data_IF_447157499534
#
_entry.id   IF_447157499534
#
_cell.length_a   1.000
_cell.length_b   1.000
_cell.length_c   1.000
_cell.angle_alpha   90.00
_cell.angle_beta   90.00
_cell.angle_gamma   90.00
#
_symmetry.space_group_name_H-M   'P 1'
#
loop_
_entity.id
_entity.type
_entity.pdbx_description
1 polymer ?
#
# COMPACT_ATOMS: atom_id res chain seq x y z
N UNK A 1 82.20 10.47 -0.52
CA UNK A 1 81.71 10.97 0.65
C UNK A 1 80.57 11.29 0.69
N UNK A 2 79.53 10.21 -0.01
CA UNK A 2 77.79 10.52 0.14
C UNK A 2 77.17 10.91 0.45
N UNK A 3 76.05 11.48 0.56
CA UNK A 3 75.28 12.21 1.32
C UNK A 3 73.78 11.94 0.78
N UNK A 4 72.89 11.18 -0.14
CA UNK A 4 72.16 10.36 0.56
C UNK A 4 70.79 11.01 1.31
N UNK A 5 69.67 10.51 0.65
CA UNK A 5 68.24 11.19 0.81
C UNK A 5 68.04 12.35 0.03
N UNK A 6 67.81 12.65 -0.91
CA UNK A 6 66.57 13.35 -1.72
C UNK A 6 65.41 12.49 -2.03
N UNK A 7 64.76 12.38 -0.93
CA UNK A 7 63.14 11.67 -0.60
C UNK A 7 62.61 11.97 1.24
N UNK A 8 61.27 13.00 0.52
CA UNK A 8 60.46 12.73 1.41
C UNK A 8 59.70 14.28 1.88
N UNK A 9 59.16 14.80 0.34
CA UNK A 9 58.64 16.11 0.79
C UNK A 9 57.02 15.77 -0.53
N UNK A 10 56.49 14.58 -0.87
CA UNK A 10 55.84 14.62 -1.70
C UNK A 10 54.72 13.64 -1.13
N UNK A 11 54.13 13.61 -0.43
CA UNK A 11 53.29 12.57 -0.38
C UNK A 11 51.91 13.63 -0.66
N UNK A 12 51.04 13.33 -1.46
CA UNK A 12 49.91 13.56 -1.64
C UNK A 12 49.26 13.27 -0.98
N UNK A 13 48.43 14.09 -0.22
CA UNK A 13 47.42 13.42 0.69
C UNK A 13 46.06 13.40 -0.35
N UNK A 14 45.87 11.87 -1.00
CA UNK A 14 45.19 11.27 -1.56
C UNK A 14 43.78 11.47 -0.11
N UNK A 15 42.88 12.50 -0.73
CA UNK A 15 41.45 12.61 0.03
C UNK A 15 40.71 10.75 -1.02
N UNK A 16 41.05 10.13 -0.27
CA UNK A 16 39.85 8.83 -0.58
C UNK A 16 38.52 9.78 -0.37
N UNK A 17 37.83 10.14 -0.98
CA UNK A 17 36.51 9.89 -1.16
C UNK A 17 36.11 8.43 -0.59
N UNK A 18 35.69 8.39 0.73
CA UNK A 18 35.02 7.37 1.15
C UNK A 18 33.88 7.22 0.53
N UNK A 19 33.73 6.26 -0.24
CA UNK A 19 32.31 5.88 -0.41
C UNK A 19 30.92 5.59 0.51
N UNK A 20 30.43 6.33 -0.16
CA UNK A 20 29.17 6.11 0.99
C UNK A 20 28.98 5.13 1.25
N UNK A 21 29.20 4.96 2.85
CA UNK A 21 28.95 3.77 3.28
C UNK A 21 27.60 3.11 3.31
N UNK A 22 27.19 2.57 2.42
CA UNK A 22 25.78 1.24 1.79
C UNK A 22 25.25 1.14 2.81
N UNK A 23 24.00 1.52 3.11
CA UNK A 23 23.13 0.93 4.18
C UNK A 23 23.21 -0.77 4.30
N UNK A 24 23.40 -1.64 5.14
CA UNK A 24 23.23 -2.83 5.13
C UNK A 24 22.07 -3.10 4.56
N UNK A 25 22.27 -3.62 3.49
CA UNK A 25 21.05 -3.90 2.34
C UNK A 25 20.76 -5.21 3.32
N UNK A 26 20.00 -6.22 3.57
CA UNK A 26 19.51 -7.38 3.37
C UNK A 26 18.41 -7.44 2.02
N UNK A 27 18.57 -7.95 1.25
CA UNK A 27 17.84 -8.51 0.04
C UNK A 27 16.48 -8.33 -0.18
N UNK A 28 15.63 -9.23 1.12
CA UNK A 28 14.14 -8.58 1.61
C UNK A 28 13.86 -7.42 1.82
N UNK A 29 12.84 -6.81 0.95
CA UNK A 29 12.90 -5.22 1.24
C UNK A 29 11.23 -4.75 0.98
N UNK A 30 10.60 -6.08 0.24
CA UNK A 30 9.23 -6.08 -0.14
C UNK A 30 8.21 -6.35 0.50
N UNK A 31 7.14 -5.54 1.19
CA UNK A 31 6.61 -5.88 1.84
C UNK A 31 4.59 -6.15 1.29
N UNK A 32 4.45 -7.42 1.34
CA UNK A 32 3.10 -7.99 0.68
C UNK A 32 1.69 -7.48 1.18
N UNK A 33 0.90 -6.65 0.44
CA UNK A 33 -0.05 -5.83 0.94
C UNK A 33 -1.39 -6.89 0.70
N UNK A 34 -2.17 -7.02 1.39
CA UNK A 34 -3.96 -7.30 1.40
C UNK A 34 -4.94 -6.17 1.36
N UNK A 35 -5.14 -5.73 0.56
CA UNK A 35 -5.73 -4.27 -0.07
C UNK A 35 -7.51 -4.94 -0.26
N UNK A 36 -8.49 -4.34 0.63
CA UNK A 36 -9.57 -4.39 0.95
C UNK A 36 -10.54 -3.34 0.04
N UNK A 37 -11.79 -3.24 -0.29
CA UNK A 37 -12.78 -2.33 -0.04
C UNK A 37 -14.24 -3.03 0.33
N UNK A 38 -14.77 -2.34 1.41
CA UNK A 38 -16.18 -2.37 1.71
C UNK A 38 -16.79 -2.59 1.31
N UNK A 39 -17.96 -2.91 1.67
CA UNK A 39 -19.16 -2.46 0.98
C UNK A 39 -19.82 -1.11 0.81
N UNK A 40 -19.73 -0.37 1.73
CA UNK A 40 -19.87 1.25 1.42
C UNK A 40 -19.05 1.96 0.91
N UNK A 41 -18.18 1.45 0.80
CA UNK A 41 -17.14 1.75 -0.55
C UNK A 41 -17.48 1.81 -1.89
N UNK A 42 -17.54 -0.45 -1.98
CA UNK A 42 -18.46 -0.15 -3.28
C UNK A 42 -19.74 0.42 -3.90
N UNK A 43 -20.59 0.63 -3.08
CA UNK A 43 -22.04 0.95 -3.55
C UNK A 43 -21.79 2.47 -3.78
N UNK A 44 -20.75 3.42 -3.10
CA UNK A 44 -20.80 4.64 -3.38
C UNK A 44 -20.33 5.14 -4.68
N UNK A 45 -19.60 4.06 -5.06
CA UNK A 45 -18.57 3.93 -6.01
C UNK A 45 -19.52 3.48 -7.29
N UNK A 46 -20.30 2.36 -7.44
CA UNK A 46 -21.23 2.00 -8.08
C UNK A 46 -22.18 2.89 -8.44
N UNK A 47 -22.77 3.71 -7.45
CA UNK A 47 -24.30 4.44 -7.25
C UNK A 47 -23.44 6.07 -8.18
N UNK A 48 -22.39 6.35 -7.68
CA UNK A 48 -21.63 7.38 -8.32
C UNK A 48 -20.94 6.85 -10.25
N UNK A 49 -20.93 5.65 -10.05
CA UNK A 49 -20.28 5.02 -11.98
C UNK A 49 -21.41 4.78 -12.89
N UNK A 50 -22.70 4.27 -12.24
CA UNK A 50 -23.77 3.49 -12.90
C UNK A 50 -24.03 2.37 -13.02
N UNK A 51 -22.72 1.56 -12.53
CA UNK A 51 -22.56 0.00 -12.85
C UNK A 51 -21.22 -0.40 -12.14
N UNK A 52 -21.41 -2.34 -11.75
CA UNK A 52 -20.55 -2.80 -10.48
C UNK A 52 -19.00 -2.70 -11.57
N UNK A 53 -19.49 -3.08 -13.06
CA UNK A 53 -17.76 -3.15 -13.49
C UNK A 53 -16.95 -1.91 -13.04
N UNK A 54 -17.21 -0.74 -13.90
CA UNK A 54 -16.79 0.58 -13.41
C UNK A 54 -16.47 0.69 -12.09
N UNK A 55 -17.43 0.43 -10.96
CA UNK A 55 -16.68 -0.03 -9.80
C UNK A 55 -16.14 -0.77 -9.57
N UNK A 56 -15.36 -1.48 -9.67
CA UNK A 56 -14.53 -2.41 -9.79
C UNK A 56 -13.30 -1.94 -10.35
N UNK A 57 -13.51 -1.75 -11.25
CA UNK A 57 -12.22 -0.89 -12.05
C UNK A 57 -11.70 -0.06 -11.19
N UNK A 58 -12.39 0.94 -10.76
CA UNK A 58 -12.38 2.42 -10.04
C UNK A 58 -11.65 1.61 -8.82
N UNK A 59 -11.84 0.96 -7.97
CA UNK A 59 -11.40 0.30 -6.47
C UNK A 59 -10.16 -0.08 -6.72
N UNK A 60 -10.02 -1.36 -7.74
CA UNK A 60 -8.78 -1.69 -8.52
C UNK A 60 -7.78 -0.44 -8.96
N UNK A 61 -8.46 0.71 -9.38
CA UNK A 61 -7.31 1.24 -9.44
C UNK A 61 -6.99 2.26 -8.57
N UNK A 62 -7.35 2.52 -7.55
CA UNK A 62 -7.55 3.24 -6.04
C UNK A 62 -6.47 2.35 -5.56
N UNK A 63 -6.44 1.11 -5.32
CA UNK A 63 -5.43 0.18 -4.82
C UNK A 63 -4.18 0.55 -5.56
N UNK A 64 -4.36 0.44 -6.78
CA UNK A 64 -2.94 0.35 -7.32
C UNK A 64 -2.46 1.94 -6.83
N UNK A 65 -3.09 3.38 -7.19
CA UNK A 65 -2.54 4.28 -7.10
C UNK A 65 -2.15 4.74 -6.15
N UNK A 66 -2.86 4.21 -4.62
CA UNK A 66 -2.17 4.04 -3.24
C UNK A 66 -1.23 3.60 -3.23
N UNK A 67 -0.90 2.51 -3.68
CA UNK A 67 0.64 1.19 -3.47
C UNK A 67 1.58 2.40 -4.60
N UNK A 68 1.30 2.80 -5.40
CA UNK A 68 1.99 3.59 -6.24
C UNK A 68 2.99 4.98 -5.20
N UNK A 69 1.92 5.33 -4.95
CA UNK A 69 1.89 6.84 -4.20
C UNK A 69 2.83 6.46 -2.98
N UNK A 70 2.84 5.23 -2.18
CA UNK A 70 3.58 5.20 -0.61
C UNK A 70 4.88 4.67 -1.40
N UNK A 71 5.21 3.81 -2.66
CA UNK A 71 6.60 3.52 -2.88
C UNK A 71 7.50 4.54 -3.44
N UNK A 72 6.61 6.24 -4.16
CA UNK A 72 7.64 7.16 -4.06
C UNK A 72 8.11 7.82 -2.49
N UNK A 73 7.28 7.22 -1.75
CA UNK A 73 7.99 8.09 -0.42
C UNK A 73 9.07 6.70 0.15
N UNK A 74 8.56 5.45 0.34
CA UNK A 74 9.07 4.72 1.23
C UNK A 74 10.24 4.25 0.72
N UNK A 75 10.46 4.20 -1.12
CA UNK A 75 11.74 3.56 -1.49
C UNK A 75 12.43 4.73 -1.40
N UNK A 76 12.26 6.05 -1.42
CA UNK A 76 13.23 7.22 -1.58
C UNK A 76 13.45 7.70 -0.54
N UNK A 77 13.07 6.85 0.78
CA UNK A 77 13.07 7.19 1.86
C UNK A 77 15.02 6.47 2.69
N UNK A 78 15.73 6.99 3.30
CA UNK A 78 16.66 6.17 3.87
C UNK A 78 16.03 6.54 5.36
N UNK A 79 16.13 5.29 6.06
CA UNK A 79 15.68 4.98 7.25
C UNK A 79 17.24 4.83 7.89
N UNK A 80 17.31 5.76 8.98
CA UNK A 80 18.26 5.15 9.91
C UNK A 80 18.12 5.88 11.38
N UNK A 81 19.05 5.52 11.99
CA UNK A 81 18.91 6.01 13.82
C UNK A 81 19.65 7.11 13.94
N UNK A 82 19.01 8.38 14.62
CA UNK A 82 19.66 9.57 15.14
C UNK A 82 21.23 9.94 15.37
N UNK A 83 21.38 8.55 16.23
CA UNK A 83 23.06 8.14 16.49
C UNK A 83 23.48 6.63 16.02
N UNK A 84 24.91 7.06 15.30
CA UNK A 84 25.41 5.85 14.97
C UNK A 84 25.85 5.42 16.25
N UNK A 85 25.70 3.95 16.15
CA UNK A 85 26.24 3.38 17.04
C UNK A 85 27.95 2.69 16.67
N UNK A 86 28.51 3.72 18.30
CA UNK A 86 29.86 3.64 18.09
C UNK A 86 30.52 2.52 18.10
N UNK A 87 30.18 1.31 17.84
CA UNK A 87 30.81 -0.01 17.75
C UNK A 87 29.24 -0.79 17.30
N UNK A 88 29.96 -1.57 15.79
CA UNK A 88 29.27 -2.12 14.91
C UNK A 88 28.04 -1.54 14.43
N UNK A 89 28.16 -1.46 13.55
CA UNK A 89 27.36 -1.19 11.73
C UNK A 89 25.79 -0.68 12.53
N UNK A 90 25.52 0.81 12.30
CA UNK A 90 24.52 1.42 12.54
C UNK A 90 23.11 0.80 11.73
N UNK A 91 22.03 0.19 12.05
CA UNK A 91 20.88 -0.46 11.46
C UNK A 91 20.47 1.06 9.79
N UNK A 92 20.65 0.67 9.34
CA UNK A 92 20.08 1.42 8.13
C UNK A 92 19.35 0.56 6.70
N UNK A 93 17.93 1.30 6.73
CA UNK A 93 17.34 0.57 5.13
C UNK A 93 17.03 1.86 4.14
N UNK A 94 16.92 1.06 3.12
CA UNK A 94 16.76 1.74 1.61
C UNK A 94 15.73 1.09 0.65
N UNK A 95 15.16 1.91 0.27
CA UNK A 95 14.49 1.19 -1.04
C UNK A 95 13.41 -0.07 -0.49
N UNK A 96 12.32 0.23 1.06
CA UNK A 96 11.47 -0.18 1.16
C UNK A 96 10.33 -0.10 0.58
N UNK A 97 9.64 -1.12 -0.16
CA UNK A 97 9.08 -1.30 -1.37
C UNK A 97 7.78 -1.79 -1.09
N UNK A 98 6.58 -1.84 -1.68
CA UNK A 98 5.27 -2.53 -1.07
C UNK A 98 4.59 -3.12 -2.64
N UNK A 99 3.94 -4.24 -2.48
CA UNK A 99 3.32 -4.77 -3.57
C UNK A 99 2.21 -5.88 -3.04
N UNK A 100 0.88 -5.25 -3.85
CA UNK A 100 -0.56 -5.59 -4.05
C UNK A 100 -0.38 -7.54 -3.81
N UNK A 101 -0.51 -8.45 -2.88
CA UNK A 101 0.10 -9.65 -3.12
C UNK A 101 -1.70 -10.24 -3.23
N UNK A 102 -2.68 -9.83 -2.51
CA UNK A 102 -4.32 -9.86 -2.88
C UNK A 102 -5.28 -8.47 -2.70
N UNK A 103 -6.21 -8.75 -3.12
CA UNK A 103 -7.37 -7.70 -3.25
C UNK A 103 -8.77 -8.42 -2.85
N UNK A 104 -9.77 -7.93 -2.15
CA UNK A 104 -11.12 -8.63 -1.90
C UNK A 104 -12.17 -7.19 -2.35
N UNK A 105 -12.74 -7.18 -2.96
CA UNK A 105 -14.30 -5.79 -2.99
C UNK A 105 -15.37 -6.82 -2.58
N UNK A 106 -15.87 -5.95 -1.34
CA UNK A 106 -16.70 -7.24 -0.74
C UNK A 106 -17.91 -6.39 -1.29
N UNK A 107 -18.78 -6.90 -0.92
CA UNK A 107 -20.48 -6.06 -1.34
C UNK A 107 -21.36 -6.90 -0.67
N UNK A 108 -22.65 -6.49 -0.40
CA UNK A 108 -23.27 -6.46 0.06
C UNK A 108 -23.97 -7.98 -0.28
N UNK A 109 -24.28 -8.96 -0.79
CA UNK A 109 -24.11 -9.56 -1.33
C UNK A 109 -22.94 -10.88 -1.16
N UNK A 110 -22.03 -10.75 -1.25
CA UNK A 110 -20.62 -11.13 -0.86
C UNK A 110 -20.94 -11.47 0.41
N UNK A 111 -21.01 -10.63 1.68
CA UNK A 111 -21.33 -10.86 3.14
C UNK A 111 -22.55 -11.02 3.47
N UNK A 112 -23.21 -11.43 2.63
CA UNK A 112 -25.06 -11.34 2.69
C UNK A 112 -25.40 -10.57 4.06
N UNK A 113 -25.52 -9.38 3.45
CA UNK A 113 -26.46 -8.01 4.45
C UNK A 113 -27.57 -8.15 4.19
N UNK A 114 -27.68 -8.18 5.40
CA UNK A 114 -29.04 -8.55 6.20
C UNK A 114 -29.63 -7.71 7.21
N UNK A 115 -30.76 -6.99 7.64
CA UNK A 115 -31.48 -6.09 8.74
C UNK A 115 -30.18 -6.75 9.96
N UNK A 116 -30.19 -7.62 10.42
CA UNK A 116 -29.25 -8.07 11.17
C UNK A 116 -27.88 -7.55 11.48
N UNK A 117 -27.44 -8.28 10.39
CA UNK A 117 -26.02 -7.71 10.13
C UNK A 117 -25.46 -6.03 10.06
N UNK A 118 -26.77 -5.42 9.27
CA UNK A 118 -26.58 -3.69 9.27
C UNK A 118 -26.52 -3.06 10.91
N UNK A 119 -27.12 -4.15 11.97
CA UNK A 119 -27.04 -3.26 12.96
C UNK A 119 -26.03 -3.95 13.96
N UNK A 120 -25.14 -5.00 13.89
CA UNK A 120 -24.53 -5.54 14.54
C UNK A 120 -23.08 -4.44 14.50
N UNK A 121 -22.41 -4.53 15.69
CA UNK A 121 -20.77 -3.66 15.55
C UNK A 121 -20.09 -4.42 14.70
N UNK A 122 -20.32 -5.91 15.22
CA UNK A 122 -19.28 -6.94 13.86
C UNK A 122 -19.31 -7.10 12.73
N UNK A 123 -19.70 -6.28 12.48
CA UNK A 123 -20.54 -6.57 11.04
C UNK A 123 -19.81 -5.23 9.78
N UNK A 124 -18.81 -5.76 8.65
CA UNK A 124 -18.92 -4.86 7.74
C UNK A 124 -20.05 -4.20 7.13
N UNK A 125 -20.77 -4.71 7.24
CA UNK A 125 -22.57 -4.55 6.70
C UNK A 125 -23.01 -3.14 7.12
N UNK A 126 -22.61 -2.79 8.95
CA UNK A 126 -23.24 -2.11 9.29
C UNK A 126 -22.45 -0.43 9.08
N UNK A 127 -23.55 0.02 8.57
CA UNK A 127 -23.15 1.51 8.12
C UNK A 127 -22.56 2.79 9.26
N UNK A 128 -22.88 2.30 10.01
CA UNK A 128 -22.68 3.08 11.79
C UNK A 128 -21.39 2.94 12.58
N UNK A 129 -20.65 1.85 12.09
CA UNK A 129 -19.44 1.22 13.10
C UNK A 129 -18.41 2.19 13.15
N UNK A 130 -17.89 2.19 14.55
CA UNK A 130 -16.77 3.28 15.30
C UNK A 130 -15.65 2.80 14.24
N UNK A 131 -14.42 3.58 14.15
CA UNK A 131 -13.38 3.60 13.40
C UNK A 131 -12.94 2.51 14.35
N UNK A 132 -13.09 2.02 15.46
CA UNK A 132 -12.33 1.08 16.46
C UNK A 132 -12.78 -0.03 15.92
N UNK A 133 -14.10 0.07 15.95
CA UNK A 133 -14.25 -1.98 16.08
C UNK A 133 -14.51 -1.87 14.42
N UNK A 134 -14.37 -1.02 13.36
CA UNK A 134 -13.86 -1.29 12.00
C UNK A 134 -12.46 -1.74 11.81
N UNK A 135 -11.75 -0.96 12.63
CA UNK A 135 -10.30 -1.94 12.32
C UNK A 135 -10.31 -2.90 13.29
N UNK A 136 -10.48 -3.40 14.12
CA UNK A 136 -10.94 -4.72 14.71
C UNK A 136 -11.28 -5.28 13.96
N UNK A 137 -12.90 -5.34 12.76
CA UNK A 137 -13.07 -6.11 12.58
C UNK A 137 -12.34 -6.95 10.99
N UNK A 138 -11.28 -6.30 10.83
CA UNK A 138 -10.24 -6.34 9.91
C UNK A 138 -9.71 -6.85 10.63
N UNK A 139 -9.06 -7.35 11.83
CA UNK A 139 -7.91 -7.78 12.46
C UNK A 139 -8.53 -9.33 13.19
N UNK A 140 -9.75 -9.65 13.21
CA UNK A 140 -10.62 -10.53 13.04
C UNK A 140 -10.12 -12.32 12.28
N UNK A 141 -9.56 -11.64 11.34
CA UNK A 141 -9.54 -12.73 10.20
C UNK A 141 -7.60 -12.77 10.32
N UNK A 142 -7.26 -13.78 9.95
CA UNK A 142 -6.09 -14.39 10.02
C UNK A 142 -5.07 -14.07 8.23
N UNK A 143 -4.30 -12.94 8.89
CA UNK A 143 -3.44 -12.33 8.09
C UNK A 143 -2.04 -12.68 8.11
N UNK A 144 -1.85 -14.44 7.91
CA UNK A 144 -0.03 -14.31 8.67
C UNK A 144 0.39 -14.14 7.09
N UNK A 145 -0.20 -14.41 5.82
CA UNK A 145 0.67 -14.11 4.48
C UNK A 145 0.88 -13.28 4.10
N UNK A 146 0.20 -12.05 4.83
CA UNK A 146 0.55 -10.62 4.53
C UNK A 146 1.86 -9.63 4.92
N UNK A 147 2.51 -9.07 4.30
CA UNK A 147 3.10 -7.91 5.54
C UNK A 147 2.45 -6.69 6.02
N UNK A 148 1.63 -5.83 5.26
CA UNK A 148 -0.23 -5.73 6.06
C UNK A 148 -1.11 -6.11 5.67
N UNK A 149 -2.56 -5.76 6.11
CA UNK A 149 -3.70 -5.88 5.46
C UNK A 149 -4.65 -4.85 6.07
N UNK A 150 -4.92 -3.77 5.06
CA UNK A 150 -6.09 -2.63 4.95
C UNK A 150 -7.36 -2.65 4.31
N UNK A 151 -8.43 -2.24 4.78
CA UNK A 151 -9.38 -2.15 4.31
C UNK A 151 -9.69 -0.59 4.21
N UNK A 152 -9.99 -0.74 2.64
CA UNK A 152 -10.77 1.10 2.58
C UNK A 152 -12.01 0.68 2.61
N UNK A 153 -12.38 2.14 3.06
CA UNK A 153 -14.19 2.60 3.26
C UNK A 153 -14.41 4.26 2.29
N UNK A 154 -15.48 4.12 2.40
CA UNK A 154 -16.67 5.37 2.43
C UNK A 154 -17.43 5.48 3.34
N UNK A 155 -16.54 5.71 4.55
CA UNK A 155 -17.18 5.92 6.18
C UNK A 155 -16.82 7.29 6.95
N UNK A 156 -17.92 8.17 6.92
CA UNK A 156 -17.38 9.61 8.04
C UNK A 156 -17.59 8.99 9.66
N UNK A 157 -15.88 8.68 10.05
CA UNK A 157 -15.88 8.59 11.19
C UNK A 157 -15.75 9.54 12.03
N UNK A 158 -16.18 9.51 13.07
CA UNK A 158 -16.09 10.55 13.97
C UNK A 158 -14.86 11.55 14.60
N UNK A 159 -14.66 12.76 14.83
CA UNK A 159 -13.89 13.33 15.22
C UNK A 159 -13.06 14.04 13.89
N UNK A 160 -13.20 13.46 12.46
CA UNK A 160 -12.97 13.48 11.19
C UNK A 160 -11.39 12.50 11.07
N UNK A 161 -11.57 11.47 11.58
CA UNK A 161 -10.59 10.17 11.88
C UNK A 161 -10.29 10.08 10.07
N UNK A 162 -9.25 9.56 9.50
CA UNK A 162 -9.24 9.54 8.02
C UNK A 162 -8.61 8.19 7.79
N UNK A 163 -7.96 7.81 8.92
CA UNK A 163 -7.81 5.76 9.28
C UNK A 163 -7.23 5.42 10.65
N UNK A 164 -6.55 3.99 10.74
CA UNK A 164 -6.79 3.80 12.28
C UNK A 164 -5.46 2.74 11.63
N UNK A 165 -4.33 2.65 12.46
CA UNK A 165 -3.52 1.48 12.53
C UNK A 165 -3.07 0.78 14.00
N UNK A 166 -2.61 -0.72 13.58
CA UNK A 166 -2.15 -1.13 14.76
C UNK A 166 -0.62 -0.41 14.68
N UNK A 167 -0.03 0.15 16.23
CA UNK A 167 1.45 0.91 15.98
C UNK A 167 2.15 -0.58 16.20
N UNK A 168 3.12 -0.55 14.97
CA UNK A 168 4.52 -1.35 15.46
C UNK A 168 5.34 -0.83 16.38
N UNK A 169 6.25 -2.13 16.77
CA UNK A 169 7.24 -1.98 17.87
C UNK A 169 8.49 -2.72 18.01
N UNK A 170 9.42 -2.08 18.26
CA UNK A 170 10.86 -2.78 18.41
C UNK A 170 10.79 -4.27 19.34
N UNK A 171 9.89 -4.19 20.07
CA UNK A 171 10.04 -5.07 21.24
C UNK A 171 8.42 -5.65 20.95
N UNK A 172 8.10 -6.42 22.21
CA UNK A 172 7.56 -7.55 22.22
C UNK A 172 6.30 -7.29 22.32
N UNK A 173 6.15 -5.84 22.27
CA UNK A 173 4.09 -5.40 21.95
C UNK A 173 3.71 -5.80 20.41
N UNK A 174 2.63 -6.37 20.95
CA UNK A 174 2.02 -6.60 19.78
C UNK A 174 1.57 -5.87 18.43
N UNK A 175 1.67 -5.76 17.47
CA UNK A 175 1.24 -4.62 16.39
C UNK A 175 1.83 -4.27 15.14
N UNK A 176 1.39 -4.27 13.95
CA UNK A 176 3.11 -3.76 12.83
C UNK A 176 2.71 -4.25 11.48
N UNK A 177 3.94 -3.96 10.98
CA UNK A 177 4.80 -5.16 10.01
C UNK A 177 4.75 -6.83 10.44
N UNK A 178 4.05 -7.63 9.90
CA UNK A 178 4.68 -8.85 9.61
C UNK A 178 4.31 -9.46 11.20
N UNK A 179 3.57 -9.14 12.11
CA UNK A 179 2.68 -9.39 13.25
C UNK A 179 1.94 -10.70 12.71
N UNK A 180 2.16 -11.50 13.38
CA UNK A 180 1.51 -12.68 13.77
C UNK A 180 -0.07 -12.88 13.96
N UNK A 181 -1.37 -13.90 13.55
CA UNK A 181 -2.52 -14.60 13.77
C UNK A 181 -1.99 -14.86 15.32
N UNK A 182 -2.34 -14.37 16.08
CA UNK A 182 -2.51 -14.87 17.51
C UNK A 182 -3.29 -14.77 18.34
N UNK A 183 -3.56 -15.28 19.90
CA UNK A 183 -4.44 -15.14 20.76
C UNK A 183 -3.86 -14.01 21.43
N UNK A 184 -4.83 -13.54 21.63
CA UNK A 184 -4.98 -11.95 22.46
C UNK A 184 -6.04 -12.08 23.89
N UNK A 185 -5.43 -11.31 25.00
CA UNK A 185 -6.21 -11.30 26.27
C UNK A 185 -6.76 -9.75 25.80
N UNK A 186 -8.11 -9.65 25.76
CA UNK A 186 -8.68 -8.37 25.65
C UNK A 186 -10.37 -8.27 26.70
N UNK A 187 -9.88 -7.49 27.67
CA UNK A 187 -11.84 -7.48 28.21
C UNK A 187 -11.70 -8.74 28.89
N UNK A 188 -11.02 -9.37 29.63
CA UNK A 188 -11.19 -10.75 30.27
C UNK A 188 -11.59 -11.83 29.30
N UNK A 189 -11.68 -11.27 27.90
CA UNK A 189 -11.71 -12.81 26.49
C UNK A 189 -10.69 -13.00 26.02
N UNK A 190 -11.08 -14.28 25.29
CA UNK A 190 -9.57 -14.53 24.88
C UNK A 190 -9.81 -14.60 22.77
N UNK A 191 -9.40 -13.34 22.17
CA UNK A 191 -9.94 -13.45 20.94
C UNK A 191 -8.71 -13.48 20.16
N UNK A 192 -8.59 -14.46 19.04
CA UNK A 192 -7.70 -14.38 18.23
C UNK A 192 -7.89 -13.22 17.01
N UNK A 193 -6.16 -12.41 16.75
CA UNK A 193 -6.55 -11.78 15.75
C UNK A 193 -4.85 -11.30 15.38
N UNK A 194 -4.82 -10.28 14.06
CA UNK A 194 -3.47 -10.27 13.22
C UNK A 194 -3.75 -8.85 13.34
N UNK A 195 -2.82 -8.01 14.20
CA UNK A 195 -2.44 -6.56 14.11
C UNK A 195 -1.33 -6.15 13.54
N UNK A 196 -1.57 -6.81 12.15
CA UNK A 196 -0.59 -6.36 11.28
C UNK A 196 -1.58 -5.40 10.27
N UNK A 197 -2.51 -4.94 10.35
CA UNK A 197 -3.90 -4.09 10.00
C UNK A 197 -4.01 -2.76 10.62
N UNK A 198 -4.32 -2.08 9.31
CA UNK A 198 -5.11 -0.79 9.17
C UNK A 198 -6.13 -0.34 8.53
N UNK A 199 -6.67 0.78 8.34
CA UNK A 199 -7.68 0.91 7.69
C UNK A 199 -7.68 2.73 7.10
N UNK A 200 -8.35 2.91 6.38
CA UNK A 200 -8.37 4.38 5.43
C UNK A 200 -9.88 4.56 5.17
N UNK A 201 -10.36 5.87 5.31
CA UNK A 201 -11.49 6.48 4.66
C UNK A 201 -11.36 7.40 3.31
N UNK A 202 -11.87 7.25 2.34
CA UNK A 202 -12.36 8.23 1.39
C UNK A 202 -13.09 9.71 1.69
N UNK A 203 -13.55 9.95 3.04
CA UNK A 203 -14.59 10.69 3.26
C UNK A 203 -13.97 11.59 4.55
N UNK A 204 -14.55 12.84 4.87
CA UNK A 204 -14.59 12.90 6.16
C UNK A 204 -15.07 14.54 5.92
N UNK A 205 -16.14 14.76 7.06
CA UNK A 205 -17.25 15.55 7.53
C UNK A 205 -18.07 16.15 6.11
N UNK A 206 -18.75 14.54 5.44
CA UNK A 206 -19.77 14.27 4.41
C UNK A 206 -18.57 14.91 2.88
N UNK A 207 -17.18 15.39 2.87
CA UNK A 207 -16.68 15.65 1.39
C UNK A 207 -15.22 14.74 1.44
N UNK A 208 -15.52 14.09 -0.02
CA UNK A 208 -14.60 12.92 -0.39
C UNK A 208 -13.35 13.90 -0.32
N UNK A 209 -12.49 13.31 0.49
CA UNK A 209 -11.08 13.36 0.91
C UNK A 209 -10.51 13.37 -1.02
N UNK A 210 -9.51 14.41 -1.24
CA UNK A 210 -8.58 14.78 -2.93
C UNK A 210 -8.01 13.00 -2.49
N UNK A 211 -7.71 12.49 -3.64
CA UNK A 211 -6.41 11.30 -3.89
C UNK A 211 -4.95 11.48 -3.31
N UNK A 212 -4.77 13.39 -3.34
CA UNK A 212 -3.30 13.61 -2.61
C UNK A 212 -3.49 13.33 -1.32
N UNK A 213 -4.26 13.86 -0.74
CA UNK A 213 -4.55 13.65 0.92
C UNK A 213 -4.60 12.62 1.29
N UNK A 214 -5.65 11.62 0.53
CA UNK A 214 -5.54 9.86 1.02
C UNK A 214 -4.71 9.02 0.33
N UNK A 215 -3.72 9.16 -0.37
CA UNK A 215 -2.26 8.51 -0.69
C UNK A 215 -1.25 8.81 0.72
N UNK A 216 -1.63 10.31 1.24
CA UNK A 216 -0.96 10.76 2.39
C UNK A 216 -1.31 10.14 3.71
N UNK A 217 -2.83 9.92 3.96
CA UNK A 217 -3.10 9.22 4.77
C UNK A 217 -2.75 7.66 4.73
N UNK A 218 -2.91 6.90 3.95
CA UNK A 218 -2.53 5.87 4.07
C UNK A 218 -0.89 5.39 4.30
N UNK A 219 0.03 6.15 3.59
CA UNK A 219 1.29 6.61 3.96
C UNK A 219 1.32 6.68 5.26
N UNK A 220 0.70 7.43 6.35
CA UNK A 220 0.47 7.97 7.73
C UNK A 220 0.29 6.19 8.65
N UNK A 221 -0.83 5.58 7.71
CA UNK A 221 -1.15 4.91 8.81
C UNK A 221 -0.07 3.48 8.45
N UNK A 222 0.50 3.46 6.99
CA UNK A 222 1.45 2.90 7.18
C UNK A 222 2.84 2.80 7.74
N UNK A 223 3.12 3.93 8.34
CA UNK A 223 3.95 4.85 9.05
C UNK A 223 3.52 4.41 10.63
N UNK A 224 2.30 4.57 11.00
CA UNK A 224 2.08 3.34 12.49
C UNK A 224 2.36 2.28 12.69
N UNK A 225 2.09 0.91 11.63
CA UNK A 225 2.33 0.30 10.82
C UNK A 225 4.37 -0.32 11.14
N UNK A 226 4.95 0.66 10.58
CA UNK A 226 6.30 0.27 10.77
C UNK A 226 7.08 1.19 12.29
N UNK A 227 5.80 1.36 13.22
CA UNK A 227 5.97 1.93 14.64
C UNK A 227 6.40 3.97 14.63
N UNK A 228 6.09 3.87 13.41
CA UNK A 228 6.76 5.77 14.02
C UNK A 228 5.05 5.96 15.05
N UNK A 229 4.95 6.46 15.90
CA UNK A 229 4.38 7.58 16.72
C UNK A 229 3.93 8.75 16.12
N UNK A 230 3.08 9.43 16.12
CA UNK A 230 3.06 11.25 15.81
C UNK A 230 4.68 12.29 16.31
N UNK A 231 4.63 12.58 15.06
CA UNK A 231 5.62 13.77 14.94
C UNK A 231 4.86 14.65 16.32
N UNK A 232 5.92 15.40 16.97
CA UNK A 232 5.76 16.30 18.23
C UNK A 232 6.92 16.97 18.10
N UNK A 233 7.36 18.24 18.98
CA UNK A 233 8.06 19.53 18.81
C UNK A 233 8.52 19.92 17.83
N UNK A 234 9.21 20.97 17.32
CA UNK A 234 9.57 21.99 16.16
C UNK A 234 10.67 21.03 15.37
N UNK A 235 11.37 20.35 15.76
CA UNK A 235 12.39 19.29 15.31
C UNK A 235 11.55 18.38 14.38
N UNK A 236 10.52 17.74 14.52
CA UNK A 236 9.70 16.90 14.01
C UNK A 236 8.51 17.19 13.71
N UNK A 237 7.79 18.27 13.91
CA UNK A 237 6.54 19.39 13.45
C UNK A 237 6.60 20.59 13.51
N UNK A 238 7.30 20.97 12.45
CA UNK A 238 7.82 22.56 12.53
C UNK A 238 7.26 23.23 11.70
N UNK A 239 5.92 22.75 11.01
CA UNK A 239 5.11 23.68 10.57
C UNK A 239 5.45 24.40 9.15
N UNK A 240 5.14 26.02 9.32
CA UNK A 240 5.35 27.12 8.52
C UNK A 240 5.19 26.70 6.83
N UNK A 241 6.06 27.27 6.12
CA UNK A 241 5.95 27.50 4.82
C UNK A 241 6.62 26.12 4.45
N UNK A 242 7.17 25.03 4.83
CA UNK A 242 7.13 23.47 4.65
C UNK A 242 6.27 22.86 4.79
N UNK A 243 5.98 22.94 5.54
CA UNK A 243 4.54 22.26 6.27
C UNK A 243 5.20 21.49 7.30
N UNK A 244 4.09 20.31 7.87
CA UNK A 244 4.49 19.28 8.76
C UNK A 244 4.92 17.78 7.72
N UNK A 245 5.44 16.90 8.47
CA UNK A 245 5.82 15.87 7.62
C UNK A 245 4.52 14.56 8.08
N UNK A 246 4.64 13.43 7.18
CA UNK A 246 3.46 12.53 7.20
C UNK A 246 3.19 12.53 8.13
N UNK A 247 3.91 12.11 9.42
CA UNK A 247 3.60 11.44 10.65
C UNK A 247 2.76 12.36 11.38
N UNK A 248 2.63 13.49 10.82
CA UNK A 248 1.99 14.69 12.07
C UNK A 248 0.83 14.46 12.23
N UNK A 249 0.07 14.50 13.25
CA UNK A 249 -1.15 13.85 14.12
C UNK A 249 -2.81 14.75 13.29
N UNK A 250 -2.48 15.71 12.23
CA UNK A 250 -3.76 16.10 11.64
C UNK A 250 -3.50 16.27 10.01
N UNK A 251 -4.19 16.26 9.83
CA UNK A 251 -4.54 16.00 7.93
C UNK A 251 -3.82 17.36 7.78
N UNK A 252 -3.27 16.93 6.55
CA UNK A 252 -2.14 18.30 6.01
C UNK A 252 -3.09 18.28 4.54
N UNK A 253 -2.67 19.52 3.43
CA UNK A 253 -3.52 19.94 2.59
C UNK A 253 -2.48 18.78 1.34
N UNK A 254 -1.63 18.16 2.03
CA UNK A 254 -0.70 17.65 0.70
C UNK A 254 0.10 18.57 0.15
N UNK A 255 0.28 19.49 -0.01
CA UNK A 255 0.56 20.60 -1.27
C UNK A 255 2.22 21.06 -0.83
N UNK A 256 2.30 21.10 0.51
CA UNK A 256 3.92 21.73 1.33
C UNK A 256 4.95 20.19 1.09
N UNK A 257 6.41 21.11 1.12
CA UNK A 257 7.62 20.24 0.59
C UNK A 257 7.79 19.06 1.52
N UNK A 258 7.23 18.93 2.97
CA UNK A 258 7.49 17.94 4.22
C UNK A 258 6.08 16.97 4.02
N UNK A 259 5.16 17.35 3.69
CA UNK A 259 4.27 16.17 3.51
C UNK A 259 4.27 15.18 3.22
N UNK A 260 5.37 14.95 2.10
CA UNK A 260 5.70 13.87 1.28
C UNK A 260 7.06 13.10 2.22
N UNK A 261 7.64 13.83 3.24
CA UNK A 261 8.69 13.52 3.73
C UNK A 261 8.21 12.54 5.17
N UNK A 262 9.14 11.72 5.66
CA UNK A 262 9.15 11.40 7.05
C UNK A 262 9.95 11.84 7.95
N UNK A 263 9.86 12.72 8.88
CA UNK A 263 10.69 13.28 9.86
C UNK A 263 11.56 12.67 10.42
N UNK A 264 12.96 13.30 10.88
CA UNK A 264 14.10 12.29 11.29
C UNK A 264 13.23 11.83 12.68
N UNK A 265 12.43 12.47 13.03
CA UNK A 265 11.84 11.23 14.20
C UNK A 265 10.80 9.96 13.99
N UNK A 266 10.30 9.98 12.80
CA UNK A 266 9.77 9.08 12.72
C UNK A 266 10.87 7.82 11.95
N UNK A 267 11.80 8.43 11.23
CA UNK A 267 12.71 7.50 10.45
C UNK A 267 13.31 6.91 11.55
N UNK A 268 14.26 7.73 12.89
CA UNK A 268 14.78 6.61 13.65
C UNK A 268 13.91 5.57 13.71
N UNK A 269 12.44 5.91 14.62
CA UNK A 269 11.21 4.80 15.41
C UNK A 269 11.47 4.01 13.93
N UNK A 270 10.73 4.08 12.67
CA UNK A 270 10.87 3.01 11.74
C UNK A 270 11.87 1.98 11.68
N UNK A 271 13.48 2.43 11.74
CA UNK A 271 14.58 2.28 11.85
C UNK A 271 15.04 1.32 12.96
N UNK A 272 14.29 1.33 13.89
CA UNK A 272 14.30 0.57 14.98
C UNK A 272 13.24 -0.96 14.79
N UNK A 273 12.04 -0.69 14.14
CA UNK A 273 10.95 -1.54 14.16
C UNK A 273 11.57 -2.60 12.98
N UNK A 274 11.98 -1.78 11.69
CA UNK A 274 12.88 -2.61 10.73
C UNK A 274 13.97 -3.53 11.16
N UNK A 275 14.59 -3.18 11.50
CA UNK A 275 15.98 -3.69 12.72
C UNK A 275 15.04 -4.97 13.34
N UNK A 276 14.14 -4.57 14.20
CA UNK A 276 13.36 -5.73 15.00
C UNK A 276 13.03 -6.96 13.67
N UNK A 277 12.32 -6.63 13.02
CA UNK A 277 11.77 -7.41 11.96
C UNK A 277 12.78 -8.16 10.96
N UNK A 278 13.53 -7.62 10.63
CA UNK A 278 14.42 -8.24 9.43
C UNK A 278 15.46 -9.18 10.07
N UNK A 279 16.17 -8.69 11.45
CA UNK A 279 16.93 -9.46 11.78
C UNK A 279 16.06 -10.50 12.96
N UNK A 280 14.63 -10.47 13.44
CA UNK A 280 14.03 -11.41 14.00
C UNK A 280 14.41 -11.46 15.80
N UNK A 281 14.58 -9.93 16.00
CA UNK A 281 14.78 -9.90 17.02
C UNK A 281 13.51 -9.88 18.15
N UNK A 282 13.07 -9.78 19.42
CA UNK A 282 12.38 -9.58 20.56
C UNK A 282 11.35 -10.52 19.92
N UNK A 283 11.44 -11.49 19.22
CA UNK A 283 9.92 -12.52 18.83
C UNK A 283 9.38 -11.90 17.66
N UNK A 284 10.23 -10.88 17.02
CA UNK A 284 9.56 -10.81 15.50
C UNK A 284 10.07 -11.72 14.65
N UNK A 285 9.17 -11.77 13.72
CA UNK A 285 9.38 -12.64 11.95
C UNK A 285 9.23 -11.40 11.17
N UNK A 286 10.14 -11.91 10.24
CA UNK A 286 10.51 -11.27 9.22
C UNK A 286 9.51 -12.03 7.68
N UNK A 287 8.88 -11.02 7.32
CA UNK A 287 7.65 -11.19 6.48
C UNK A 287 8.46 -10.60 4.91
N UNK A 288 9.42 -9.94 5.03
CA UNK A 288 9.64 -9.09 4.09
C UNK A 288 9.76 -10.33 3.00
N UNK A 289 9.88 -9.91 1.71
CA UNK A 289 10.46 -10.81 0.30
C UNK A 289 11.44 -9.95 -0.75
N UNK A 290 12.33 -10.76 -1.21
CA UNK A 290 13.58 -10.35 -2.30
C UNK A 290 12.56 -9.56 -3.42
N UNK A 291 11.75 -10.21 -3.67
CA UNK A 291 11.19 -9.69 -4.85
C UNK A 291 10.55 -8.67 -5.31
N UNK A 292 10.98 -7.12 -6.00
CA UNK A 292 10.18 -6.32 -6.67
C UNK A 292 9.15 -6.92 -7.79
N UNK A 293 9.26 -7.73 -8.24
CA UNK A 293 8.75 -8.32 -9.42
C UNK A 293 7.36 -8.06 -9.17
N UNK A 294 6.59 -7.79 -10.42
CA UNK A 294 5.33 -8.05 -10.44
C UNK A 294 4.38 -9.24 -10.18
N UNK A 295 3.27 -9.46 -9.81
CA UNK A 295 2.73 -10.44 -9.19
C UNK A 295 1.66 -10.90 -9.95
N UNK A 296 1.89 -11.87 -10.93
CA UNK A 296 0.09 -12.22 -11.42
C UNK A 296 -0.40 -12.55 -10.51
N UNK A 297 -1.89 -12.55 -10.30
CA UNK A 297 -2.98 -13.09 -9.15
C UNK A 297 -3.73 -11.57 -8.62
N UNK A 298 -3.04 -10.59 -8.50
CA UNK A 298 -3.38 -9.67 -7.60
C UNK A 298 -4.46 -8.96 -8.12
N UNK A 299 -4.67 -9.10 -9.59
CA UNK A 299 -5.89 -8.44 -10.33
C UNK A 299 -5.57 -7.28 -10.57
N UNK A 300 -4.14 -7.10 -11.14
CA UNK A 300 -3.83 -6.15 -11.51
C UNK A 300 -2.48 -6.04 -12.12
N UNK A 301 -2.62 -5.38 -13.34
CA UNK A 301 -1.92 -5.53 -14.78
C UNK A 301 -0.27 -5.07 -14.69
N UNK A 302 0.93 -5.55 -13.86
CA UNK A 302 1.91 -5.10 -13.72
C UNK A 302 2.95 -5.33 -14.75
N UNK A 303 4.29 -4.53 -14.79
CA UNK A 303 5.36 -5.05 -15.69
C UNK A 303 5.26 -6.31 -15.63
N UNK A 304 5.36 -6.88 -17.42
CA UNK A 304 6.05 -7.92 -17.58
C UNK A 304 4.92 -9.27 -17.62
N UNK A 305 3.42 -8.67 -17.48
CA UNK A 305 1.90 -8.79 -17.89
C UNK A 305 1.00 -8.44 -18.64
N UNK A 306 0.65 -9.30 -18.93
CA UNK A 306 -0.32 -8.75 -20.48
C UNK A 306 -1.91 -8.41 -20.21
N UNK A 307 -2.20 -9.18 -18.33
CA UNK A 307 -3.19 -8.87 -18.28
C UNK A 307 -3.40 -9.79 -16.75
N UNK A 308 -4.38 -9.30 -16.21
CA UNK A 308 -4.27 -9.85 -15.23
C UNK A 308 -5.91 -9.52 -14.59
N UNK A 309 -6.61 -11.01 -14.43
CA UNK A 309 -8.09 -11.41 -13.66
C UNK A 309 -7.98 -12.43 -12.36
N UNK A 310 -6.52 -12.55 -11.61
CA UNK A 310 -6.74 -13.07 -10.36
C UNK A 310 -6.37 -14.59 -10.62
N UNK A 311 -6.59 -15.40 -9.19
CA UNK A 311 -6.40 -16.72 -9.54
C UNK A 311 -8.04 -17.25 -10.31
N UNK A 312 -7.34 -18.71 -10.52
CA UNK A 312 -8.80 -19.73 -11.30
C UNK A 312 -9.74 -19.22 -10.83
N UNK A 313 -9.95 -19.20 -9.44
CA UNK A 313 -10.93 -19.16 -9.08
C UNK A 313 -11.95 -18.06 -8.54
N UNK A 314 -11.44 -16.96 -8.87
CA UNK A 314 -11.64 -15.60 -8.77
C UNK A 314 -11.80 -14.90 -10.44
N UNK A 315 -11.25 -15.57 -11.53
CA UNK A 315 -11.15 -15.08 -12.58
C UNK A 315 -12.35 -15.27 -13.75
N UNK A 316 -12.76 -14.68 -13.93
CA UNK A 316 -14.23 -13.99 -14.96
C UNK A 316 -13.87 -13.80 -16.04
N UNK A 317 -13.41 -13.23 -16.45
CA UNK A 317 -12.46 -12.45 -17.94
C UNK A 317 -12.29 -14.07 -18.25
N UNK A 318 -13.15 -13.57 -19.70
CA UNK A 318 -12.59 -14.33 -21.24
C UNK A 318 -11.70 -14.20 -21.72
N UNK A 319 -10.82 -13.03 -21.55
CA UNK A 319 -9.49 -12.63 -22.63
C UNK A 319 -8.68 -12.82 -21.89
N UNK A 320 -8.25 -13.52 -20.62
CA UNK A 320 -7.01 -13.32 -19.24
C UNK A 320 -7.35 -14.81 -18.94
N UNK A 321 -5.79 -15.17 -18.84
CA UNK A 321 -5.25 -16.43 -18.56
C UNK A 321 -5.51 -16.11 -17.11
N UNK A 322 -6.05 -16.78 -16.00
CA UNK A 322 -5.56 -17.31 -14.93
C UNK A 322 -4.04 -17.38 -14.18
N UNK A 323 -4.29 -16.92 -12.77
CA UNK A 323 -2.98 -17.87 -12.06
C UNK A 323 -3.35 -19.06 -12.04
N UNK A 324 -2.96 -19.98 -12.35
CA UNK A 324 -2.95 -21.42 -12.29
C UNK A 324 -1.50 -22.27 -11.77
N UNK A 325 -1.53 -22.33 -10.36
CA UNK A 325 -0.33 -22.65 -9.73
C UNK A 325 -0.33 -24.53 -9.85
N UNK A 326 -1.08 -25.55 -10.68
CA UNK A 326 -0.88 -26.17 -10.28
C UNK A 326 0.01 -26.80 -11.93
N UNK A 327 -0.42 -26.15 -12.90
CA UNK A 327 -0.23 -26.28 -13.91
C UNK A 327 1.28 -25.67 -15.11
N UNK A 328 1.85 -24.67 -14.11
CA UNK A 328 2.98 -24.36 -14.43
C UNK A 328 2.88 -23.60 -15.73
N UNK A 329 1.82 -23.34 -16.44
CA UNK A 329 1.17 -22.30 -17.68
C UNK A 329 1.55 -21.07 -17.10
N UNK A 330 2.27 -20.28 -18.25
CA UNK A 330 2.72 -18.76 -17.53
C UNK A 330 1.08 -18.06 -17.77
N UNK A 331 0.45 -18.01 -16.38
CA UNK A 331 -0.72 -17.07 -16.43
C UNK A 331 -0.51 -15.78 -16.64
N UNK A 332 -1.80 -14.75 -16.25
CA UNK A 332 -1.22 -13.17 -16.62
C UNK A 332 -1.30 -13.13 -18.24
N UNK A 333 -1.34 -13.94 -18.95
CA UNK A 333 -1.42 -13.72 -20.65
C UNK A 333 -2.49 -13.56 -21.25
N UNK A 334 -2.75 -12.66 -22.42
CA UNK A 334 -4.00 -12.58 -23.10
C UNK A 334 -4.59 -14.08 -23.95
N UNK A 335 -5.53 -14.06 -23.78
CA UNK A 335 -6.16 -15.80 -24.27
C UNK A 335 -5.93 -15.99 -25.87
N UNK A 336 -5.30 -16.97 -26.65
CA UNK A 336 -5.94 -17.17 -27.87
C UNK A 336 -7.79 -17.71 -28.00
N UNK A 337 -7.99 -16.57 -29.01
CA UNK A 337 -9.01 -17.05 -29.29
C UNK A 337 -9.54 -18.53 -30.39
N UNK A 338 -10.90 -18.80 -30.67
CA UNK A 338 -11.21 -19.91 -31.62
C UNK A 338 -10.30 -20.18 -33.22
N UNK A 339 -10.07 -19.13 -33.46
CA UNK A 339 -9.14 -18.56 -34.60
C UNK A 339 -7.52 -18.91 -34.77
N UNK A 340 -7.30 -18.91 -33.32
CA UNK A 340 -5.77 -18.87 -33.36
C UNK A 340 -5.36 -17.75 -33.01
N UNK A 341 -6.32 -16.79 -33.57
CA UNK A 341 -5.33 -15.52 -32.86
C UNK A 341 -5.30 -14.94 -31.58
N UNK A 342 -4.43 -14.16 -30.84
CA UNK A 342 -4.39 -13.36 -29.56
C UNK A 342 -5.50 -12.74 -29.27
N UNK A 343 -5.97 -12.77 -28.23
CA UNK A 343 -7.04 -11.13 -28.47
C UNK A 343 -6.41 -10.12 -27.89
N UNK A 344 -7.14 -9.03 -28.59
CA UNK A 344 -6.86 -7.94 -28.46
C UNK A 344 -6.09 -7.22 -27.08
N UNK A 345 -6.91 -7.14 -26.21
CA UNK A 345 -6.70 -6.56 -24.56
C UNK A 345 -7.48 -7.26 -23.64
N UNK A 346 -7.51 -7.20 -22.63
CA UNK A 346 -8.98 -7.57 -21.39
C UNK A 346 -9.31 -6.40 -20.64
N UNK A 347 -10.36 -6.77 -20.07
CA UNK A 347 -10.92 -5.63 -19.08
C UNK A 347 -10.02 -5.12 -17.86
N UNK A 348 -8.97 -6.46 -17.51
CA UNK A 348 -8.71 -5.87 -16.39
C UNK A 348 -6.94 -4.69 -16.69
N UNK A 349 -7.15 -4.54 -17.84
CA UNK A 349 -5.84 -3.69 -18.45
C UNK A 349 -6.49 -1.98 -18.15
N UNK A 350 -8.08 -1.87 -18.04
CA UNK A 350 -8.49 -1.02 -17.85
C UNK A 350 -10.16 -0.61 -18.66
N UNK A 351 -10.61 0.54 -18.86
CA UNK A 351 -12.24 0.88 -19.08
C UNK A 351 -12.22 0.82 -20.38
N UNK A 352 -11.01 0.79 -21.21
CA UNK A 352 -11.20 0.75 -22.76
C UNK A 352 -11.05 -0.32 -23.66
N UNK A 353 -10.93 -1.46 -22.54
CA UNK A 353 -11.60 -2.66 -23.29
C UNK A 353 -12.67 -3.12 -23.23
N UNK A 354 -13.09 -3.81 -24.05
CA UNK A 354 -14.44 -4.67 -24.03
C UNK A 354 -14.35 -5.77 -23.57
N UNK A 355 -15.55 -6.42 -22.75
CA UNK A 355 -16.11 -7.81 -22.78
C UNK A 355 -15.64 -8.76 -23.58
N UNK A 356 -15.70 -8.41 -25.06
CA UNK A 356 -15.34 -9.25 -25.76
C UNK A 356 -13.96 -8.82 -26.49
N UNK A 357 -13.17 -8.79 -25.70
CA UNK A 357 -11.58 -8.42 -25.84
C UNK A 357 -10.89 -7.61 -26.96
N UNK A 358 -11.76 -6.43 -27.41
CA UNK A 358 -11.65 -5.18 -28.33
C UNK A 358 -11.55 -4.31 -27.97
N UNK A 359 -10.98 -3.49 -28.13
CA UNK A 359 -10.65 -2.18 -27.91
C UNK A 359 -11.87 -1.54 -28.60
N UNK A 360 -12.43 -0.22 -27.52
CA UNK A 360 -13.16 0.20 -27.67
C UNK A 360 -12.68 1.94 -28.74
N UNK A 361 -13.42 2.12 -29.66
CA UNK A 361 -13.33 2.70 -30.39
C UNK A 361 -13.04 4.51 -30.20
N UNK A 362 -12.61 5.25 -30.44
CA UNK A 362 -12.38 6.75 -30.10
C UNK A 362 -14.02 7.47 -30.55
N UNK A 363 -15.00 7.24 -29.84
CA UNK A 363 -16.32 7.97 -30.11
C UNK A 363 -16.63 8.39 -28.37
N UNK A 364 -17.43 9.06 -28.73
CA UNK A 364 -18.16 9.57 -27.57
C UNK A 364 -18.69 8.98 -26.52
N UNK A 365 -19.33 7.77 -27.03
CA UNK A 365 -19.80 6.66 -26.46
C UNK A 365 -18.76 5.79 -25.33
N UNK A 366 -17.60 5.79 -25.57
CA UNK A 366 -16.36 5.21 -24.83
C UNK A 366 -15.42 6.01 -23.88
N UNK A 367 -16.61 6.82 -23.17
CA UNK A 367 -15.74 7.74 -22.23
C UNK A 367 -14.93 6.51 -21.11
N UNK A 368 -14.30 6.84 -21.00
CA UNK A 368 -13.72 5.92 -19.95
C UNK A 368 -13.33 6.72 -18.50
N UNK A 369 -13.54 8.13 -18.37
CA UNK A 369 -12.79 8.72 -17.46
C UNK A 369 -14.26 10.42 -17.28
N UNK A 370 -14.84 10.26 -16.68
CA UNK A 370 -15.30 11.61 -16.51
C UNK A 370 -15.09 12.48 -16.36
N UNK A 371 -15.47 13.74 -16.78
CA UNK A 371 -15.05 15.73 -16.36
C UNK A 371 -14.89 15.46 -14.62
N UNK A 372 -13.86 16.58 -14.44
CA UNK A 372 -14.14 17.19 -13.05
C UNK A 372 -14.04 18.45 -13.02
N UNK A 373 -13.94 19.20 -12.19
CA UNK A 373 -13.74 20.81 -11.88
C UNK A 373 -12.25 21.67 -12.99
N UNK A 374 -11.26 20.51 -13.02
CA UNK A 374 -10.38 20.74 -13.50
C UNK A 374 -9.86 19.63 -14.28
N UNK A 375 -10.32 18.99 -15.04
CA UNK A 375 -10.00 17.83 -15.87
C UNK A 375 -11.29 17.67 -16.68
N UNK A 376 -10.97 17.84 -18.33
CA UNK A 376 -11.69 17.59 -19.14
C UNK A 376 -12.61 16.13 -18.70
N UNK A 377 -12.89 15.78 -19.79
CA UNK A 377 -13.78 14.40 -20.00
C UNK A 377 -12.72 13.59 -20.79
N UNK A 378 -12.33 12.07 -20.54
CA UNK A 378 -11.87 11.50 -21.43
C UNK A 378 -12.56 10.68 -21.88
N UNK A 379 -11.93 9.86 -23.16
CA UNK A 379 -12.24 9.23 -24.24
C UNK A 379 -11.39 8.28 -24.47
N UNK A 380 -11.54 6.83 -24.56
CA UNK A 380 -10.99 6.04 -25.32
C UNK A 380 -10.19 6.23 -26.78
N UNK A 381 -8.80 6.09 -26.95
CA UNK A 381 -8.03 6.33 -27.92
C UNK A 381 -7.77 5.09 -28.68
N UNK A 382 -8.75 4.56 -29.55
CA UNK A 382 -8.26 3.74 -30.30
C UNK A 382 -8.99 3.95 -32.06
N UNK A 383 -8.20 3.63 -33.22
CA UNK A 383 -6.94 3.13 -32.80
C UNK A 383 -6.14 4.23 -32.66
N UNK A 384 -4.73 3.52 -32.22
CA UNK A 384 -3.46 4.81 -31.74
C UNK A 384 -2.98 5.76 -32.64
N UNK A 385 -3.03 6.64 -33.05
CA UNK A 385 -2.96 7.53 -34.02
C UNK A 385 -1.15 7.57 -34.02
#
# INVERSE_FOLDING_TARGET
>A
MDNIYSRDSNTEFNRHKRAPVSCYSKPARTCNLYLRADPVLFNETRDRLGNAAAANNEIMALFSTHVFAINQIYKNTKFETFFPATTLQTPCFEGINFRILRTTIMTDESLNCNTYLRTSALSFCNPNIDVSNFLNLNSLENHDEFCLAFVFTYRDFSGGTLGLAWVGSPSGAAGGVCERYKTIREQGRTVQKSLNTGIVTLINYARRVPPRVSHLTFAHEVGHNFGSPHDSGSICAPGGDAGNYIMYPSATKGNLRNNELFSECSRDNITRVLNAVVNQINGKMNCFTDSDAAFCGNGIQEEGEECDCGYRDDCTDQCCNSRDNLNHKRGCTLKVDGTGHKVQCSPTQGPCCSESCTFKPATNSSMCRPATECRAQEICEYPFV
#
